data_IF_976384668044
#
_entry.id   IF_976384668044
#
_cell.length_a   1.000
_cell.length_b   1.000
_cell.length_c   1.000
_cell.angle_alpha   90.00
_cell.angle_beta   90.00
_cell.angle_gamma   90.00
#
_symmetry.space_group_name_H-M   'P 1'
#
loop_
_entity.id
_entity.type
_entity.pdbx_description
1 polymer ?
#
# COMPACT_ATOMS: atom_id res chain seq x y z
N UNK A 1 -4.64 -12.39 -2.73
CA UNK A 1 -6.14 -11.63 -2.73
C UNK A 1 -7.23 -12.32 -2.61
N UNK A 2 -8.27 -10.85 -1.94
CA UNK A 2 -9.57 -11.63 -2.10
C UNK A 2 -10.55 -11.35 -3.04
N UNK A 3 -11.39 -12.54 -3.73
CA UNK A 3 -11.83 -12.28 -5.26
C UNK A 3 -12.93 -11.19 -4.93
N UNK A 4 -13.51 -10.98 -4.59
CA UNK A 4 -14.11 -9.70 -3.86
C UNK A 4 -13.58 -8.47 -3.96
N UNK A 5 -12.40 -8.10 -3.39
CA UNK A 5 -11.73 -6.59 -3.21
C UNK A 5 -10.54 -7.39 -3.51
N UNK A 6 -10.09 -7.47 -4.92
CA UNK A 6 -8.47 -7.39 -5.66
C UNK A 6 -8.01 -6.20 -5.69
N UNK A 7 -7.10 -6.28 -6.05
CA UNK A 7 -5.51 -5.20 -6.56
C UNK A 7 -6.08 -4.23 -7.15
N UNK A 8 -7.19 -4.67 -8.53
CA UNK A 8 -7.09 -3.86 -9.41
C UNK A 8 -8.33 -2.73 -9.07
N UNK A 9 -8.69 -2.94 -7.78
CA UNK A 9 -9.67 -2.07 -6.86
C UNK A 9 -9.12 -0.27 -6.70
N UNK A 10 -7.87 -0.72 -6.97
CA UNK A 10 -6.84 0.34 -6.48
C UNK A 10 -6.32 1.21 -7.68
N UNK A 11 -6.95 0.56 -8.69
CA UNK A 11 -7.24 1.42 -9.94
C UNK A 11 -8.22 1.93 -10.51
N UNK A 12 -9.47 1.93 -9.83
CA UNK A 12 -10.73 2.42 -10.17
C UNK A 12 -11.03 3.87 -9.76
N UNK A 13 -11.18 4.83 -10.54
CA UNK A 13 -11.17 6.22 -10.61
C UNK A 13 -12.67 6.33 -10.11
N UNK A 14 -14.08 5.91 -10.84
CA UNK A 14 -15.49 5.64 -10.78
C UNK A 14 -15.82 5.50 -9.16
N UNK A 15 -15.15 4.69 -8.41
CA UNK A 15 -15.49 4.09 -6.86
C UNK A 15 -14.09 3.74 -6.00
N UNK A 16 -13.94 4.03 -4.80
CA UNK A 16 -13.26 3.74 -4.30
C UNK A 16 -13.75 2.36 -3.52
N UNK A 17 -13.13 1.54 -3.90
CA UNK A 17 -13.10 0.21 -2.94
C UNK A 17 -12.01 -0.64 -2.74
N UNK A 18 -11.70 -0.89 -1.53
CA UNK A 18 -10.73 -1.14 -0.78
C UNK A 18 -10.17 -2.49 -1.31
N UNK A 19 -8.77 -2.72 -1.36
CA UNK A 19 -8.05 -4.20 -1.69
C UNK A 19 -7.62 -4.73 -0.17
N UNK A 20 -8.24 -6.21 -0.36
CA UNK A 20 -8.23 -7.40 1.01
C UNK A 20 -7.65 -8.06 0.49
N UNK A 21 -6.58 -8.55 1.78
CA UNK A 21 -6.28 -10.50 1.66
C UNK A 21 -6.65 -11.14 1.31
N UNK A 22 -6.78 -12.47 0.89
CA UNK A 22 -7.65 -13.74 1.09
C UNK A 22 -7.64 -13.94 2.59
N UNK A 23 -9.29 -14.02 2.66
CA UNK A 23 -9.71 -14.63 4.32
C UNK A 23 -8.60 -15.88 4.58
N UNK A 24 -8.54 -17.06 3.43
CA UNK A 24 -7.90 -18.25 4.18
C UNK A 24 -6.28 -18.07 4.19
N UNK A 25 -5.49 -17.04 3.73
CA UNK A 25 -4.30 -16.77 3.19
C UNK A 25 -3.86 -16.07 4.98
N UNK A 26 -3.09 -16.49 5.82
CA UNK A 26 -2.45 -16.27 6.85
C UNK A 26 -1.30 -15.76 7.04
N UNK A 27 -0.47 -15.47 5.70
CA UNK A 27 0.70 -15.04 5.69
C UNK A 27 1.06 -13.55 6.66
N UNK A 28 -0.07 -12.82 6.77
CA UNK A 28 -0.32 -11.70 7.62
C UNK A 28 0.51 -10.40 6.35
N UNK A 29 1.11 -10.78 5.24
CA UNK A 29 1.32 -9.75 4.60
C UNK A 29 0.77 -9.86 3.35
N UNK A 30 0.51 -8.70 2.52
CA UNK A 30 -0.07 -8.65 1.34
C UNK A 30 0.83 -7.55 0.46
N UNK A 31 1.51 -7.88 -0.91
CA UNK A 31 1.83 -7.09 -1.84
C UNK A 31 1.44 -6.75 -2.76
N UNK A 32 1.52 -5.99 -3.87
CA UNK A 32 0.77 -5.66 -4.68
C UNK A 32 2.19 -4.48 -5.40
N UNK A 33 2.20 -5.09 -6.82
CA UNK A 33 3.12 -3.93 -7.67
C UNK A 33 2.49 -3.22 -8.70
N UNK A 34 1.83 -1.85 -8.37
CA UNK A 34 1.74 -1.33 -9.77
C UNK A 34 2.41 -0.50 -10.52
N UNK A 35 2.19 -0.99 -11.82
CA UNK A 35 2.96 -0.35 -13.28
C UNK A 35 2.06 1.34 -13.34
N UNK A 36 2.82 2.52 -13.13
CA UNK A 36 2.54 3.09 -13.31
C UNK A 36 3.22 3.28 -14.93
N UNK A 37 1.52 4.63 -16.01
CA UNK A 37 1.98 4.43 -17.64
C UNK A 37 3.02 4.82 -17.58
N UNK A 38 4.37 5.71 -17.08
CA UNK A 38 5.34 6.29 -17.55
C UNK A 38 6.32 6.55 -16.55
N UNK A 39 7.79 6.24 -16.31
CA UNK A 39 8.50 6.66 -15.20
C UNK A 39 8.39 8.29 -14.97
N UNK A 40 7.97 8.47 -13.89
CA UNK A 40 7.80 10.20 -12.94
C UNK A 40 8.30 9.70 -11.69
N UNK A 41 9.33 11.40 -11.58
CA UNK A 41 8.96 11.21 -10.32
C UNK A 41 8.00 11.31 -9.29
N UNK A 42 7.75 11.13 -7.41
CA UNK A 42 6.89 10.99 -6.84
C UNK A 42 7.09 11.80 -5.59
N UNK A 43 6.26 12.82 -5.85
CA UNK A 43 6.43 14.22 -4.86
C UNK A 43 5.32 13.90 -3.93
N UNK A 44 4.30 13.14 -3.72
CA UNK A 44 3.98 12.64 -2.67
C UNK A 44 2.69 11.09 -2.59
N UNK A 45 2.37 10.43 -1.92
CA UNK A 45 1.49 9.37 -2.22
C UNK A 45 0.40 9.41 -0.68
N UNK A 46 -0.53 9.36 -1.18
CA UNK A 46 -1.90 9.48 0.04
C UNK A 46 -2.61 7.52 -0.12
N UNK A 47 -2.51 7.14 1.07
CA UNK A 47 -2.61 6.09 1.55
C UNK A 47 -4.14 6.32 2.35
N UNK A 48 -5.39 5.47 1.90
CA UNK A 48 -6.05 5.43 2.40
C UNK A 48 -5.83 3.53 3.30
N UNK A 49 -6.20 3.44 4.09
CA UNK A 49 -5.98 2.68 5.12
C UNK A 49 -7.32 1.42 4.90
N UNK A 50 -7.47 0.55 5.36
CA UNK A 50 -8.41 -0.25 5.50
C UNK A 50 -8.41 -1.98 6.42
N UNK A 51 -7.95 -1.20 7.61
CA UNK A 51 -7.20 -2.56 8.57
C UNK A 51 -5.79 -3.22 8.28
N UNK A 52 -5.10 -2.17 7.71
CA UNK A 52 -3.97 -2.85 7.77
C UNK A 52 -2.78 -1.89 8.91
N UNK A 53 -2.00 -3.26 10.09
CA UNK A 53 -1.17 -2.25 10.56
C UNK A 53 0.00 -1.70 10.06
N UNK A 54 0.31 -2.04 9.52
CA UNK A 54 2.19 -1.55 8.73
C UNK A 54 2.08 -1.24 7.56
N UNK A 55 2.47 -0.27 6.65
CA UNK A 55 2.34 -0.16 5.16
C UNK A 55 4.28 -0.08 4.96
N UNK A 56 4.93 -0.68 4.05
CA UNK A 56 5.92 0.15 3.60
C UNK A 56 5.97 0.44 1.99
N UNK A 57 6.31 0.98 1.53
CA UNK A 57 6.44 1.40 -0.07
C UNK A 57 7.45 1.33 -0.76
N UNK A 58 7.81 0.71 -2.01
CA UNK A 58 8.94 0.90 -2.53
C UNK A 58 8.93 1.15 -3.96
N UNK A 59 10.18 1.43 -4.90
CA UNK A 59 9.65 1.90 -6.01
C UNK A 59 11.02 1.23 -6.62
N UNK A 60 10.71 0.76 -8.12
CA UNK A 60 11.52 0.41 -9.23
C UNK A 60 11.57 1.22 -10.25
N UNK A 61 12.42 0.73 -11.15
CA UNK A 61 11.80 0.89 -12.72
C UNK A 61 12.17 -0.18 -13.47
N UNK A 62 10.54 -0.57 -14.46
CA UNK A 62 10.75 -2.12 -15.34
C UNK A 62 11.53 -1.98 -16.18
N UNK A 63 12.71 -0.72 -16.00
CA UNK A 63 13.64 -0.95 -17.45
C UNK A 63 15.10 -1.45 -16.15
N UNK A 64 15.32 -1.69 -15.03
CA UNK A 64 16.22 -2.01 -14.09
C UNK A 64 16.18 -3.68 -14.54
N UNK A 65 17.66 -3.77 -14.44
CA UNK A 65 17.57 -5.83 -14.17
C UNK A 65 16.75 -6.72 -13.28
N UNK A 66 16.88 -7.29 -13.53
CA UNK A 66 15.36 -8.16 -12.93
C UNK A 66 15.92 -8.85 -11.56
N UNK A 67 17.17 -8.83 -11.41
CA UNK A 67 17.66 -8.74 -9.90
C UNK A 67 17.86 -7.43 -9.01
N UNK A 68 17.70 -6.40 -10.02
CA UNK A 68 17.95 -4.88 -8.99
C UNK A 68 16.76 -5.21 -7.53
N UNK A 69 16.95 -5.10 -6.93
CA UNK A 69 16.06 -4.44 -6.04
C UNK A 69 15.34 -3.04 -5.71
N UNK A 70 13.80 -3.13 -5.69
CA UNK A 70 13.29 -1.94 -5.43
C UNK A 70 13.98 -1.21 -4.39
N UNK A 71 13.72 0.07 -4.29
CA UNK A 71 14.15 1.29 -3.48
C UNK A 71 13.28 1.78 -2.85
N UNK A 72 13.26 1.86 -1.24
CA UNK A 72 12.37 2.24 -0.20
C UNK A 72 12.09 3.39 -0.42
N UNK A 73 10.61 3.97 -0.87
CA UNK A 73 10.14 5.47 -0.89
C UNK A 73 9.64 5.35 0.35
N UNK A 74 8.99 4.82 0.73
CA UNK A 74 8.25 4.89 2.41
C UNK A 74 8.40 3.72 3.55
N UNK A 75 9.34 4.35 4.52
CA UNK A 75 10.00 2.85 5.45
C UNK A 75 8.90 2.59 5.97
N UNK A 76 8.84 1.28 6.50
CA UNK A 76 7.64 0.42 7.54
C UNK A 76 7.37 1.89 8.38
N UNK A 77 5.98 1.37 8.15
CA UNK A 77 5.10 2.70 9.30
C UNK A 77 3.97 2.35 10.02
N UNK A 78 3.47 2.41 10.87
CA UNK A 78 2.43 1.72 11.56
C UNK A 78 1.18 2.75 11.58
N UNK A 79 0.29 2.26 10.81
CA UNK A 79 -1.22 2.50 10.49
C UNK A 79 -2.29 2.63 11.53
N UNK A 80 -2.06 1.34 12.20
CA UNK A 80 -2.69 1.18 13.55
C UNK A 80 -2.40 0.72 14.70
N UNK A 81 -2.69 1.38 15.73
CA UNK A 81 -1.73 0.56 17.18
C UNK A 81 -2.12 -0.76 17.14
N UNK A 82 -1.52 -1.42 17.70
CA UNK A 82 -1.93 -3.21 18.75
C UNK A 82 -3.37 -3.21 18.99
N UNK A 83 -3.44 -2.20 19.90
CA UNK A 83 -4.84 -2.22 20.25
C UNK A 83 -6.23 -2.01 19.12
N UNK A 84 -5.87 -1.02 18.43
CA UNK A 84 -6.68 -0.68 17.41
C UNK A 84 -7.12 -1.64 15.91
N UNK A 85 -5.69 -2.90 16.74
CA UNK A 85 -5.52 -3.78 15.82
C UNK A 85 -6.53 -5.11 16.38
N UNK A 86 -6.34 -4.62 17.62
CA UNK A 86 -7.42 -6.11 18.21
C UNK A 86 -8.81 -5.68 18.30
N UNK A 87 -8.77 -4.43 18.35
CA UNK A 87 -10.69 -4.18 18.68
C UNK A 87 -11.31 -3.57 16.89
N UNK A 88 -10.56 -3.90 16.12
CA UNK A 88 -10.70 -3.54 14.88
C UNK A 88 -11.39 -2.26 15.05
N UNK A 89 -10.54 -1.10 15.36
CA UNK A 89 -10.96 0.46 15.35
C UNK A 89 -10.16 1.35 14.64
N UNK A 90 -10.14 2.29 14.66
CA UNK A 90 -9.81 3.17 13.60
C UNK A 90 -9.10 3.03 12.12
N UNK A 91 -9.51 1.72 11.66
CA UNK A 91 -9.07 0.96 10.35
C UNK A 91 -9.39 1.82 9.01
N UNK A 92 -10.17 3.20 9.12
CA UNK A 92 -10.53 3.79 7.80
C UNK A 92 -9.46 5.23 7.95
N UNK A 93 -7.99 5.30 8.28
CA UNK A 93 -7.46 6.48 8.19
C UNK A 93 -6.77 6.70 6.89
N UNK A 94 -7.04 7.98 6.28
CA UNK A 94 -5.78 8.37 5.46
C UNK A 94 -4.62 9.16 6.27
N UNK A 95 -3.62 8.00 5.63
CA UNK A 95 -2.00 9.08 5.84
C UNK A 95 -1.90 9.69 4.08
N UNK A 96 -0.66 10.68 4.63
CA UNK A 96 -0.23 11.56 3.52
C UNK A 96 1.31 11.50 3.56
N UNK A 97 2.35 10.98 2.63
CA UNK A 97 3.78 10.67 2.89
C UNK A 97 3.83 11.67 1.66
N UNK A 98 4.81 12.91 1.73
CA UNK A 98 5.22 13.69 0.74
C UNK A 98 6.84 13.58 1.55
N UNK A 99 7.72 14.03 0.48
CA UNK A 99 9.08 14.84 0.79
C UNK A 99 9.16 15.62 2.38
N UNK A 100 10.14 15.34 3.33
CA UNK A 100 10.41 16.15 4.30
C UNK A 100 11.30 16.90 3.62
N UNK A 101 10.61 18.49 4.23
CA UNK A 101 11.41 19.64 3.73
C UNK A 101 12.62 20.01 5.10
N UNK A 102 13.54 19.66 4.79
CA UNK A 102 14.74 19.81 5.67
C UNK A 102 14.50 21.05 6.90
#
# INVERSE_FOLDING_TARGET
QDPKYPAENLLSEDTVRPWLGCPQDRSRQLSVELQLERASPIGYVDIGNYGCAFLQIEVGRSSWPRDQPYLTLVPTVTLMTPDDSKLDQNRCGVRMFKEGKD
#
